data_IF_371437319059
#
_entry.id   IF_371437319059
#
_cell.length_a   1.000
_cell.length_b   1.000
_cell.length_c   1.000
_cell.angle_alpha   90.00
_cell.angle_beta   90.00
_cell.angle_gamma   90.00
#
_symmetry.space_group_name_H-M   'P 1'
#
loop_
_entity.id
_entity.type
_entity.pdbx_description
1 polymer ?
#
# COMPACT_ATOMS: atom_id res chain seq x y z
N UNK A 1 -11.45 -12.54 -1.61
CA UNK A 1 -11.17 -11.67 -1.28
C UNK A 1 -11.22 -11.26 0.09
N UNK A 2 -10.88 -10.67 0.92
CA UNK A 2 -11.63 -9.96 1.64
C UNK A 2 -10.59 -8.78 1.51
N UNK A 3 -11.54 -7.63 0.97
CA UNK A 3 -10.96 -6.36 0.66
C UNK A 3 -12.21 -5.42 0.54
N UNK A 4 -12.60 -4.44 0.89
CA UNK A 4 -13.80 -3.57 0.48
C UNK A 4 -13.09 -3.07 -0.56
N UNK A 5 -14.14 -3.66 -1.87
CA UNK A 5 -14.33 -2.75 -2.41
C UNK A 5 -14.16 -1.06 -2.45
N UNK A 6 -14.64 -0.87 -1.73
CA UNK A 6 -14.83 1.17 -1.50
C UNK A 6 -13.98 0.78 0.10
N UNK A 7 -12.98 1.69 0.14
CA UNK A 7 -12.31 2.43 1.38
C UNK A 7 -13.17 3.21 2.54
N UNK A 8 -13.25 2.83 3.67
CA UNK A 8 -13.88 3.14 5.18
C UNK A 8 -12.77 3.51 5.93
N UNK A 9 -12.92 4.54 5.98
CA UNK A 9 -11.64 4.81 7.15
C UNK A 9 -12.15 4.53 8.58
N UNK A 10 -13.30 4.33 8.80
CA UNK A 10 -14.11 3.62 10.43
C UNK A 10 -13.60 2.45 10.61
N UNK A 11 -13.80 1.98 9.69
CA UNK A 11 -13.90 0.32 9.68
C UNK A 11 -12.24 -0.32 9.57
N UNK A 12 -11.28 0.83 9.16
CA UNK A 12 -10.14 0.68 9.04
C UNK A 12 -9.47 1.12 9.78
N UNK A 13 -9.89 1.66 11.11
CA UNK A 13 -9.24 1.95 11.86
C UNK A 13 -9.82 1.09 12.92
N UNK A 14 -11.13 0.41 13.04
CA UNK A 14 -11.34 -0.46 14.11
C UNK A 14 -10.83 -2.14 13.92
N UNK A 15 -10.25 -2.55 14.83
CA UNK A 15 -9.58 -3.85 15.15
C UNK A 15 -10.31 -4.97 14.17
N UNK A 16 -11.43 -4.94 14.75
CA UNK A 16 -12.97 -6.49 14.39
C UNK A 16 -14.14 -5.67 13.45
N UNK A 17 -13.55 -4.42 13.21
CA UNK A 17 -14.67 -4.09 11.96
C UNK A 17 -15.85 -3.72 12.78
N UNK A 18 -16.65 -3.59 13.73
CA UNK A 18 -17.44 -3.21 14.34
C UNK A 18 -17.72 -1.75 14.92
N UNK A 19 -16.98 -0.74 14.69
CA UNK A 19 -16.99 0.27 15.27
C UNK A 19 -18.27 1.05 14.24
N UNK A 20 -18.87 1.95 14.97
CA UNK A 20 -20.14 2.86 14.70
C UNK A 20 -19.95 4.40 14.59
N UNK A 21 -18.69 4.27 15.23
CA UNK A 21 -18.78 6.26 15.75
C UNK A 21 -17.15 6.37 15.77
N UNK A 22 -16.59 7.33 15.35
CA UNK A 22 -14.87 7.59 15.02
C UNK A 22 -14.78 8.00 16.45
N UNK A 23 -13.14 7.06 16.88
CA UNK A 23 -13.10 6.90 18.64
C UNK A 23 -11.49 7.95 18.49
N UNK A 24 -10.96 8.00 17.34
CA UNK A 24 -9.62 8.48 17.12
C UNK A 24 -9.49 9.78 15.77
N UNK A 25 -8.87 10.80 16.36
CA UNK A 25 -8.24 11.79 15.09
C UNK A 25 -7.80 11.02 14.24
N UNK A 26 -7.05 10.48 13.82
CA UNK A 26 -6.77 9.86 12.61
C UNK A 26 -8.08 9.44 11.81
N UNK A 27 -8.97 8.81 12.63
CA UNK A 27 -9.98 8.12 11.68
C UNK A 27 -10.96 9.36 11.49
N UNK A 28 -11.17 10.33 12.39
CA UNK A 28 -11.53 11.80 12.27
C UNK A 28 -11.06 12.26 10.81
N UNK A 29 -10.26 12.83 10.58
CA UNK A 29 -9.26 13.29 9.54
C UNK A 29 -9.49 12.56 8.29
N UNK A 30 -9.12 11.34 8.51
CA UNK A 30 -9.54 10.60 7.08
C UNK A 30 -11.16 10.58 6.49
N UNK A 31 -12.08 10.53 7.43
CA UNK A 31 -13.61 10.81 7.20
C UNK A 31 -13.67 12.15 6.35
N UNK A 32 -13.10 13.09 7.06
CA UNK A 32 -13.43 14.34 6.29
C UNK A 32 -12.49 14.74 5.26
N UNK A 33 -11.90 13.85 4.67
CA UNK A 33 -11.31 13.53 3.88
C UNK A 33 -11.27 13.41 2.29
N UNK A 34 -11.20 13.69 1.36
CA UNK A 34 -11.66 13.27 -0.13
C UNK A 34 -9.91 13.04 -0.82
N UNK A 35 -10.11 12.24 -1.88
CA UNK A 35 -9.02 12.00 -2.55
C UNK A 35 -9.30 11.02 -3.72
N UNK A 36 -8.83 11.57 -4.71
CA UNK A 36 -9.21 11.03 -6.26
C UNK A 36 -7.76 11.22 -7.24
N UNK A 37 -7.44 10.28 -7.79
CA UNK A 37 -6.55 10.58 -8.53
C UNK A 37 -6.64 11.76 -10.19
N UNK A 38 -6.02 12.11 -10.15
CA UNK A 38 -6.73 13.17 -11.61
C UNK A 38 -6.53 12.50 -12.96
N UNK A 39 -7.28 12.96 -13.30
CA UNK A 39 -7.72 11.62 -14.78
C UNK A 39 -6.18 11.81 -15.49
N UNK A 40 -5.71 13.03 -15.94
CA UNK A 40 -4.47 13.17 -16.38
C UNK A 40 -3.51 12.13 -16.11
N UNK A 41 -3.39 11.80 -14.87
CA UNK A 41 -2.13 10.94 -14.61
C UNK A 41 -2.79 9.72 -14.56
N UNK A 42 -3.81 9.24 -14.00
CA UNK A 42 -4.77 7.88 -14.70
C UNK A 42 -3.84 7.26 -15.80
N UNK A 43 -4.97 8.43 -16.79
CA UNK A 43 -4.29 8.03 -18.62
C UNK A 43 -3.17 7.55 -19.23
N UNK A 44 -1.97 8.70 -18.31
CA UNK A 44 -0.53 8.09 -19.17
C UNK A 44 0.27 6.80 -18.22
N UNK A 45 -0.70 6.38 -17.00
CA UNK A 45 -0.44 4.95 -16.54
C UNK A 45 -0.50 4.09 -17.61
N UNK A 46 0.34 3.57 -17.84
CA UNK A 46 0.12 2.16 -18.74
C UNK A 46 0.41 0.57 -17.88
N UNK A 47 0.40 0.70 -16.54
CA UNK A 47 0.89 0.06 -15.51
C UNK A 47 -0.77 -0.79 -15.23
N UNK A 48 -0.69 -2.23 -15.34
CA UNK A 48 -2.04 -2.24 -14.75
C UNK A 48 -2.00 -2.75 -13.27
N UNK A 49 -2.78 -2.25 -12.42
CA UNK A 49 -3.05 -2.37 -10.96
C UNK A 49 -3.44 -3.64 -10.78
N UNK A 50 -3.74 -4.28 -11.19
CA UNK A 50 -4.41 -5.84 -10.18
C UNK A 50 -2.92 -6.81 -10.55
N UNK A 51 -1.97 -6.02 -11.23
CA UNK A 51 -0.75 -6.39 -11.59
C UNK A 51 0.72 -6.22 -10.72
N UNK A 52 0.48 -5.16 -9.56
CA UNK A 52 1.08 -4.21 -9.61
C UNK A 52 0.97 -4.35 -7.84
N UNK A 53 2.05 -4.22 -7.44
CA UNK A 53 2.32 -4.52 -6.30
C UNK A 53 2.96 -2.76 -5.39
N UNK A 54 2.43 -2.55 -4.51
CA UNK A 54 3.12 -1.75 -3.26
C UNK A 54 4.01 -2.17 -2.34
N UNK A 55 5.63 -1.82 -2.65
CA UNK A 55 6.31 -1.77 -1.78
C UNK A 55 6.83 -0.94 -0.81
N UNK A 56 6.42 -0.80 0.48
CA UNK A 56 7.13 0.60 1.12
C UNK A 56 7.82 -0.20 1.82
N UNK A 57 8.40 0.94 3.31
CA UNK A 57 9.64 0.73 4.26
C UNK A 57 10.49 0.45 3.68
N UNK A 58 10.90 0.62 1.95
CA UNK A 58 12.25 0.85 1.35
C UNK A 58 13.49 2.08 2.05
N UNK A 59 14.38 1.72 2.18
CA UNK A 59 15.44 2.13 2.52
C UNK A 59 16.03 3.11 1.31
N UNK A 60 16.96 4.31 1.61
CA UNK A 60 17.18 5.61 0.44
C UNK A 60 17.76 4.99 -0.60
N UNK A 61 18.89 3.87 0.15
CA UNK A 61 20.01 3.72 -0.91
C UNK A 61 19.08 2.17 -1.98
N UNK A 62 18.19 1.79 -1.33
CA UNK A 62 17.80 0.78 -2.47
C UNK A 62 17.22 1.07 -3.98
N UNK A 63 17.91 0.56 -4.99
CA UNK A 63 17.57 0.71 -6.11
C UNK A 63 16.64 -0.47 -6.48
N UNK A 64 16.09 0.09 -8.21
CA UNK A 64 15.10 -1.21 -8.53
C UNK A 64 15.81 -2.32 -8.82
N UNK A 65 17.20 -2.86 -9.10
CA UNK A 65 17.89 -4.01 -9.01
C UNK A 65 17.79 -4.80 -7.82
N UNK A 66 18.08 -4.20 -6.86
CA UNK A 66 17.47 -5.10 -5.54
C UNK A 66 16.17 -5.20 -5.03
N UNK A 67 14.89 -4.76 -5.72
CA UNK A 67 14.16 -4.69 -5.47
C UNK A 67 13.68 -6.36 -6.43
N UNK A 68 14.41 -6.18 -7.99
CA UNK A 68 14.26 -7.09 -8.94
C UNK A 68 14.69 -8.38 -8.66
N UNK A 69 15.99 -8.39 -7.53
CA UNK A 69 16.09 -10.10 -7.28
C UNK A 69 15.92 -10.53 -6.29
N UNK A 70 14.94 -9.68 -5.23
CA UNK A 70 13.90 -10.55 -4.70
C UNK A 70 12.78 -10.87 -5.32
N UNK A 71 12.10 -9.71 -5.91
CA UNK A 71 10.82 -10.40 -6.54
C UNK A 71 11.01 -10.85 -7.77
N UNK A 72 11.89 -11.00 -8.51
CA UNK A 72 12.00 -12.25 -9.36
C UNK A 72 11.67 -13.77 -9.03
N UNK A 73 11.74 -13.66 -7.87
CA UNK A 73 11.47 -15.48 -7.45
C UNK A 73 9.61 -15.75 -7.64
N UNK A 74 9.58 -14.99 -7.42
CA UNK A 74 7.78 -14.81 -7.62
C UNK A 74 7.25 -14.71 -9.13
N UNK A 75 8.09 -14.48 -10.01
CA UNK A 75 7.45 -14.01 -11.48
C UNK A 75 7.99 -13.08 -12.31
N UNK A 76 7.85 -12.93 -13.36
CA UNK A 76 8.65 -12.39 -13.82
C UNK A 76 8.30 -10.62 -13.79
N UNK A 77 9.27 -9.88 -13.83
CA UNK A 77 8.84 -8.82 -13.32
C UNK A 77 9.00 -7.75 -14.77
N UNK A 78 7.54 -6.64 -14.96
CA UNK A 78 7.49 -5.91 -16.26
C UNK A 78 8.16 -4.48 -16.25
N UNK A 79 7.90 -3.78 -15.00
CA UNK A 79 8.28 -2.65 -14.50
C UNK A 79 8.46 -2.70 -13.24
N UNK A 80 9.79 -1.71 -12.71
CA UNK A 80 9.52 -1.02 -11.30
C UNK A 80 9.66 0.41 -10.94
N UNK A 81 9.06 0.69 -10.09
CA UNK A 81 8.84 2.21 -10.28
C UNK A 81 8.89 3.04 -8.44
N UNK A 82 10.25 3.41 -8.58
CA UNK A 82 10.55 3.34 -7.29
C UNK A 82 10.39 5.37 -7.10
N UNK A 83 9.45 5.45 -6.32
CA UNK A 83 8.91 6.85 -5.85
C UNK A 83 9.83 7.82 -5.11
N UNK A 84 9.88 9.00 -5.88
CA UNK A 84 10.99 9.59 -5.51
C UNK A 84 10.47 11.09 -5.14
N UNK A 85 10.54 12.24 -4.87
CA UNK A 85 10.72 13.64 -4.40
C UNK A 85 11.10 13.98 -5.73
N UNK A 86 10.36 14.82 -6.03
CA UNK A 86 10.56 15.34 -7.73
C UNK A 86 11.45 16.93 -7.33
N UNK A 87 11.75 17.37 -6.15
CA UNK A 87 12.60 18.40 -5.85
C UNK A 87 14.30 17.95 -5.62
N UNK A 88 14.15 16.88 -4.63
CA UNK A 88 15.32 16.72 -3.81
C UNK A 88 15.77 15.44 -4.57
N UNK A 89 14.71 14.78 -5.43
CA UNK A 89 15.30 13.52 -6.13
C UNK A 89 15.60 12.36 -5.04
N UNK A 90 15.31 12.11 -3.91
CA UNK A 90 15.47 11.59 -2.68
C UNK A 90 14.35 10.70 -2.69
N UNK A 91 14.16 9.26 -2.69
CA UNK A 91 13.55 8.33 -2.44
C UNK A 91 12.27 8.67 -1.23
N UNK A 92 11.17 8.69 -0.92
CA UNK A 92 10.27 8.28 -0.83
C UNK A 92 9.65 7.37 0.29
N UNK A 93 10.86 6.21 0.25
CA UNK A 93 10.67 5.17 1.00
C UNK A 93 9.58 4.00 0.14
N UNK A 94 9.34 4.16 -0.93
CA UNK A 94 8.06 3.13 -1.24
C UNK A 94 8.29 3.24 -3.05
N UNK A 95 7.86 2.38 -3.28
CA UNK A 95 7.53 1.68 -4.99
C UNK A 95 6.44 0.98 -5.36
N UNK A 96 6.64 0.81 -6.37
CA UNK A 96 5.61 -0.41 -6.99
C UNK A 96 6.28 -1.05 -7.93
N UNK A 97 5.60 -2.14 -7.98
CA UNK A 97 6.34 -3.54 -8.70
C UNK A 97 5.40 -3.88 -9.76
N UNK A 98 5.04 -3.92 -11.14
CA UNK A 98 4.45 -4.62 -11.93
C UNK A 98 5.20 -5.66 -12.50
N UNK A 99 4.12 -7.19 -12.58
CA UNK A 99 4.28 -8.25 -12.92
C UNK A 99 3.96 -8.91 -14.11
N UNK A 100 4.29 -9.09 -15.01
CA UNK A 100 3.78 -9.73 -16.01
C UNK A 100 2.09 -10.87 -16.02
N UNK A 101 2.00 -10.93 -15.10
CA UNK A 101 0.96 -11.95 -14.34
C UNK A 101 0.58 -11.25 -13.19
N UNK A 102 -1.04 -11.58 -13.33
CA UNK A 102 -1.59 -11.64 -12.10
C UNK A 102 -1.43 -12.52 -10.77
N UNK A 103 -0.99 -13.60 -11.52
CA UNK A 103 -0.89 -14.79 -10.32
C UNK A 103 0.24 -15.06 -10.14
N UNK A 104 1.35 -14.26 -10.29
CA UNK A 104 2.73 -13.37 -9.67
C UNK A 104 2.56 -12.64 -9.20
N UNK A 105 2.06 -11.41 -9.20
CA UNK A 105 1.38 -10.46 -8.22
C UNK A 105 0.79 -11.30 -6.89
N UNK A 106 -0.15 -11.92 -6.90
CA UNK A 106 -0.75 -12.55 -6.38
C UNK A 106 -0.07 -13.40 -5.30
N UNK A 107 0.67 -14.49 -5.83
CA UNK A 107 1.83 -14.93 -5.07
C UNK A 107 3.12 -14.31 -4.73
N UNK A 108 3.36 -13.16 -5.10
CA UNK A 108 4.09 -12.55 -4.16
C UNK A 108 3.70 -12.18 -3.14
N UNK A 109 2.47 -11.40 -3.31
CA UNK A 109 1.70 -11.02 -1.92
C UNK A 109 1.34 -11.62 -1.00
N UNK A 110 0.95 -13.16 -1.55
CA UNK A 110 0.47 -13.93 0.00
C UNK A 110 1.77 -14.18 0.59
N UNK A 111 2.95 -14.65 -0.38
CA UNK A 111 4.35 -14.77 -0.02
C UNK A 111 5.36 -13.37 0.65
N UNK A 112 4.55 -12.33 0.72
CA UNK A 112 4.78 -11.11 1.27
C UNK A 112 4.92 -10.71 2.61
N UNK A 113 5.02 -11.63 3.38
CA UNK A 113 5.47 -11.42 4.90
C UNK A 113 7.12 -11.22 5.43
N UNK A 114 7.22 -10.76 5.96
CA UNK A 114 8.94 -10.36 6.52
C UNK A 114 9.95 -10.83 5.46
N UNK A 115 9.55 -10.06 3.98
CA UNK A 115 10.85 -10.22 3.08
C UNK A 115 11.58 -9.00 3.14
N UNK A 116 13.12 -9.37 3.52
CA UNK A 116 13.69 -8.36 3.47
C UNK A 116 14.59 -7.91 2.09
N UNK A 117 15.06 -6.83 2.21
CA UNK A 117 16.19 -6.29 1.02
C UNK A 117 17.04 -5.41 1.86
N UNK A 118 18.15 -5.46 1.44
CA UNK A 118 19.49 -5.52 1.86
C UNK A 118 19.31 -5.10 3.46
N UNK A 119 18.98 -6.62 3.80
CA UNK A 119 18.55 -6.62 5.78
C UNK A 119 17.15 -5.81 5.99
N UNK A 120 16.53 -5.28 5.00
CA UNK A 120 15.73 -4.44 5.65
C UNK A 120 14.21 -5.41 5.36
N UNK A 121 13.32 -4.92 6.44
CA UNK A 121 12.14 -5.40 6.70
C UNK A 121 11.09 -4.25 4.90
N UNK A 122 10.69 -5.11 4.46
CA UNK A 122 9.88 -4.28 3.85
C UNK A 122 8.01 -4.78 4.07
N UNK A 123 7.30 -3.48 3.60
CA UNK A 123 6.04 -3.75 3.51
C UNK A 123 5.41 -4.11 1.84
N UNK A 124 4.68 -4.98 2.02
CA UNK A 124 3.80 -5.43 1.06
C UNK A 124 2.32 -5.11 0.57
N UNK A 125 1.65 -4.55 0.00
CA UNK A 125 0.63 -4.48 -0.51
C UNK A 125 -0.10 -4.74 -1.95
N UNK A 126 -1.28 -4.66 -2.27
CA UNK A 126 -2.36 -4.27 -3.11
C UNK A 126 -1.87 -2.78 -3.99
N UNK A 127 -1.59 -2.46 -4.94
CA UNK A 127 -1.64 -0.70 -5.74
C UNK A 127 -3.43 -0.52 -5.05
N UNK A 128 -3.68 -0.27 -3.87
CA UNK A 128 -5.13 0.23 -3.22
C UNK A 128 -5.33 1.45 -4.14
N UNK A 129 -4.78 2.68 -4.12
CA UNK A 129 -5.26 3.88 -4.85
C UNK A 129 -5.62 3.73 -6.30
N UNK A 130 -6.06 2.63 -7.02
CA UNK A 130 -6.72 2.76 -8.31
C UNK A 130 -7.69 1.21 -8.45
N UNK A 131 -7.35 0.29 -7.25
CA UNK A 131 -8.06 -0.50 -7.27
C UNK A 131 -9.43 -0.57 -6.27
N UNK A 132 -9.49 -0.06 -5.44
CA UNK A 132 -9.71 0.81 -3.79
C UNK A 132 -10.80 1.75 -4.13
N UNK A 133 -12.07 1.92 -4.18
CA UNK A 133 -12.98 2.95 -4.36
C UNK A 133 -12.63 3.71 -3.12
N UNK A 134 -12.97 5.25 -3.07
CA UNK A 134 -12.95 6.08 -2.25
C UNK A 134 -11.43 5.78 -1.06
N UNK A 135 -10.53 5.57 -1.63
CA UNK A 135 -9.08 5.24 -1.39
C UNK A 135 -8.68 6.68 -1.06
N UNK A 136 -8.12 6.84 0.62
CA UNK A 136 -7.30 7.86 1.42
C UNK A 136 -6.11 7.65 1.61
N UNK A 137 -5.25 8.66 1.23
CA UNK A 137 -3.97 8.27 1.17
C UNK A 137 -3.60 8.59 2.78
N UNK A 138 -2.60 8.22 3.08
CA UNK A 138 -1.97 8.73 4.67
C UNK A 138 -1.60 10.03 5.10
N UNK A 139 -1.13 10.31 4.22
CA UNK A 139 -1.02 12.01 3.98
C UNK A 139 -2.33 12.95 4.51
N UNK A 140 -3.48 12.05 4.03
CA UNK A 140 -5.15 12.77 4.29
C UNK A 140 -5.57 11.83 5.53
N UNK A 141 -4.95 11.13 6.70
CA UNK A 141 -5.29 10.33 7.33
C UNK A 141 -5.64 9.16 7.13
N UNK A 142 -5.73 8.73 6.28
CA UNK A 142 -6.42 7.19 5.30
C UNK A 142 -5.09 6.30 5.67
N UNK A 143 -4.83 5.42 4.61
CA UNK A 143 -3.72 4.21 4.86
C UNK A 143 -4.32 3.06 5.14
N UNK A 144 -3.40 2.56 5.19
CA UNK A 144 -3.28 1.01 6.02
C UNK A 144 -1.75 0.94 6.64
N UNK A 145 -1.71 0.49 7.54
CA UNK A 145 -0.19 -0.10 8.39
C UNK A 145 0.23 0.79 8.90
N UNK A 146 -0.13 1.84 9.62
CA UNK A 146 0.09 3.35 10.65
C UNK A 146 0.35 2.51 11.98
N UNK A 147 1.38 3.57 12.74
CA UNK A 147 1.28 3.72 14.18
C UNK A 147 0.49 4.84 14.77
N UNK A 148 0.04 4.63 16.13
CA UNK A 148 -0.78 5.30 16.66
C UNK A 148 -0.41 6.73 17.14
N UNK A 149 0.80 6.57 17.69
CA UNK A 149 1.56 8.23 17.75
C UNK A 149 1.52 9.00 16.98
N UNK A 150 1.38 7.96 15.61
CA UNK A 150 1.51 8.98 14.06
C UNK A 150 0.50 9.43 13.69
N UNK A 151 -0.82 9.51 14.77
CA UNK A 151 -2.02 9.74 13.86
C UNK A 151 -2.75 8.32 12.83
N UNK A 152 -1.94 7.74 12.48
CA UNK A 152 -2.33 7.25 11.19
C UNK A 152 -2.67 5.73 11.38
N UNK A 153 -3.88 5.45 10.53
CA UNK A 153 -4.59 4.22 10.87
C UNK A 153 -3.92 2.90 10.66
N UNK A 154 -3.91 1.87 11.62
CA UNK A 154 -3.57 0.91 11.95
C UNK A 154 -3.21 -0.45 11.87
N UNK A 155 -4.49 -0.47 10.86
CA UNK A 155 -5.17 -1.85 10.30
C UNK A 155 -4.82 -2.18 9.23
N UNK A 156 -4.89 -3.81 8.72
CA UNK A 156 -5.26 -3.10 7.25
C UNK A 156 -4.34 -3.57 6.31
N UNK A 157 -3.09 -3.70 6.74
CA UNK A 157 -1.63 -4.27 5.77
C UNK A 157 -1.17 -5.37 6.50
N UNK A 158 -0.60 -6.21 5.28
CA UNK A 158 -0.35 -7.35 5.96
C UNK A 158 0.47 -7.89 7.16
N UNK A 159 1.36 -6.69 7.55
CA UNK A 159 1.98 -6.52 9.46
C UNK A 159 0.77 -6.86 10.35
N UNK A 160 -0.51 -6.10 9.94
CA UNK A 160 -1.38 -5.41 10.87
C UNK A 160 -2.57 -5.97 10.36
N UNK A 161 -3.01 -7.14 9.67
CA UNK A 161 -4.45 -7.59 9.39
C UNK A 161 -5.10 -7.41 10.61
N UNK A 162 -7.00 -6.71 9.93
CA UNK A 162 -7.68 -7.01 10.98
C UNK A 162 -8.38 -8.20 11.42
N UNK A 163 -8.54 -8.31 12.56
CA UNK A 163 -8.95 -9.63 13.31
C UNK A 163 -10.21 -9.79 13.34
N UNK A 164 -10.79 -11.40 12.85
CA UNK A 164 -12.50 -11.26 13.00
C UNK A 164 -12.84 -10.89 14.48
N UNK A 165 -13.72 -10.78 14.62
CA UNK A 165 -14.61 -10.61 16.09
C UNK A 165 -14.92 -12.26 16.36
N UNK A 166 -14.26 -11.75 17.78
CA UNK A 166 -14.64 -13.20 18.33
C UNK A 166 -16.22 -13.30 19.06
#
# INVERSE_FOLDING_TARGET
>A
MWYLKKYNPLLAGSIDGTDTRPHDHGIVRALNSYYKLKKPIIAKLTSNSLKTLFVGRLKDNINERDIEKVFSKYGKIKSIRIVVDIVTGISKGYGFVEFESEKDCKRAYNNGDNILIDGYKVLIDYERSRIMEEWIPRRFGGGFGGKKESGQLRFGSIDRPFKEPM
#
